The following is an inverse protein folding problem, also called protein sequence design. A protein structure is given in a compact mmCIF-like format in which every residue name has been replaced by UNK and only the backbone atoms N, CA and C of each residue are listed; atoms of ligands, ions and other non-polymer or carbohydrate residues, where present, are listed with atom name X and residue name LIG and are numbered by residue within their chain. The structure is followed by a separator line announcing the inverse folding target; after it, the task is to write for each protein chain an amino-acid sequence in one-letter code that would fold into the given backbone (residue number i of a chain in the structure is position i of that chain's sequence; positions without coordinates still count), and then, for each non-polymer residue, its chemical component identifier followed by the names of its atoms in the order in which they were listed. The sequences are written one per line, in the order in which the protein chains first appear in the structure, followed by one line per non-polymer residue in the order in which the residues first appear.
data_IF_357324254539
#
_entry.id   IF_357324254539
#
_cell.length_a   1.000
_cell.length_b   1.000
_cell.length_c   1.000
_cell.angle_alpha   90.00
_cell.angle_beta   90.00
_cell.angle_gamma   90.00
#
_symmetry.space_group_name_H-M   'P 1'
#
loop_
_entity.id
_entity.type
_entity.pdbx_description
1 polymer ?
#
# COMPACT_ATOMS: atom_id res chain seq x y z
N UNK A 1 -6.45 -2.72 -15.06
CA UNK A 1 -7.05 -3.72 -14.23
C UNK A 1 -8.07 -4.62 -14.90
N UNK A 2 -8.46 -4.30 -16.30
CA UNK A 2 -9.32 -5.34 -17.68
C UNK A 2 -8.11 -6.25 -18.39
N UNK A 3 -6.62 -5.76 -18.02
CA UNK A 3 -5.82 -6.44 -18.97
C UNK A 3 -5.49 -5.95 -20.33
N UNK A 4 -5.80 -5.14 -20.99
CA UNK A 4 -6.66 -4.82 -22.27
C UNK A 4 -5.62 -3.96 -22.81
N UNK A 5 -4.82 -3.11 -21.73
CA UNK A 5 -3.49 -3.10 -22.30
C UNK A 5 -3.66 -1.33 -22.25
N UNK A 6 -4.44 -0.66 -21.64
CA UNK A 6 -4.78 1.00 -21.44
C UNK A 6 -5.32 1.03 -19.81
N UNK A 7 -4.36 2.32 -19.33
CA UNK A 7 -4.15 2.53 -18.03
C UNK A 7 -6.02 2.90 -17.53
N UNK A 8 -6.39 2.29 -16.94
CA UNK A 8 -7.58 2.63 -15.92
C UNK A 8 -7.13 3.02 -14.57
N UNK A 9 -8.88 4.23 -14.22
CA UNK A 9 -8.14 4.83 -13.17
C UNK A 9 -9.05 4.23 -12.02
N UNK A 10 -8.99 4.00 -10.59
CA UNK A 10 -9.61 3.73 -9.62
C UNK A 10 -9.38 5.07 -8.70
N UNK A 11 -10.91 5.49 -8.01
CA UNK A 11 -10.58 6.51 -7.29
C UNK A 11 -11.11 5.79 -5.76
N UNK A 12 -10.27 6.22 -4.69
CA UNK A 12 -11.07 5.95 -3.37
C UNK A 12 -11.40 7.39 -2.98
N UNK A 13 -12.53 7.30 -2.38
CA UNK A 13 -13.24 8.51 -1.18
C UNK A 13 -13.62 8.27 -0.53
N UNK A 14 -13.75 9.75 0.50
CA UNK A 14 -13.82 9.73 2.18
C UNK A 14 -15.48 9.98 2.34
N UNK A 15 -15.95 8.49 2.94
CA UNK A 15 -17.14 9.43 3.57
C UNK A 15 -18.67 9.81 2.91
N UNK A 16 -18.42 10.61 2.40
CA UNK A 16 -19.49 11.12 1.40
C UNK A 16 -19.83 10.93 0.29
N UNK A 17 -18.91 10.22 -0.57
CA UNK A 17 -19.24 9.96 -1.93
C UNK A 17 -18.47 8.42 -1.77
N UNK A 18 -18.90 7.94 -3.00
CA UNK A 18 -18.78 6.34 -3.70
C UNK A 18 -17.27 6.42 -4.01
N UNK A 19 -16.56 5.34 -3.59
CA UNK A 19 -15.28 5.14 -5.18
C UNK A 19 -15.76 4.90 -6.43
N UNK A 20 -14.89 4.97 -7.20
CA UNK A 20 -14.99 5.08 -8.37
C UNK A 20 -14.13 3.93 -9.21
N UNK A 21 -14.57 3.72 -10.46
CA UNK A 21 -13.42 2.64 -11.01
C UNK A 21 -14.23 3.08 -12.43
N UNK A 22 -13.27 4.07 -13.46
CA UNK A 22 -13.02 4.43 -14.51
C UNK A 22 -12.27 3.56 -15.66
N UNK A 23 -12.75 2.76 -16.18
CA UNK A 23 -12.83 1.90 -17.44
C UNK A 23 -11.92 2.91 -19.06
N UNK A 24 -11.18 2.89 -19.25
CA UNK A 24 -11.08 3.46 -20.45
C UNK A 24 -11.25 2.84 -21.64
N UNK A 25 -11.48 4.04 -22.41
CA UNK A 25 -12.71 3.76 -23.09
C UNK A 25 -11.62 3.97 -24.77
N UNK A 26 -10.19 4.26 -24.36
CA UNK A 26 -9.60 4.09 -25.90
C UNK A 26 -9.57 5.09 -26.88
N UNK A 27 -10.21 5.78 -26.67
CA UNK A 27 -10.82 7.67 -27.60
C UNK A 27 -10.59 8.29 -26.54
N UNK A 28 -9.55 8.55 -25.22
CA UNK A 28 -9.51 9.69 -24.19
C UNK A 28 -10.71 9.99 -23.72
N UNK A 29 -11.93 9.12 -23.08
CA UNK A 29 -12.86 8.94 -22.21
C UNK A 29 -12.62 7.93 -21.50
N UNK A 30 -13.18 8.07 -20.62
CA UNK A 30 -13.36 6.87 -19.44
C UNK A 30 -14.77 6.43 -18.75
N UNK A 31 -15.32 5.56 -18.93
CA UNK A 31 -16.77 5.23 -18.40
C UNK A 31 -16.63 4.91 -16.54
N UNK A 32 -17.28 5.09 -15.79
CA UNK A 32 -17.07 4.39 -14.17
C UNK A 32 -18.18 3.34 -14.67
N UNK A 33 -17.52 2.03 -14.65
CA UNK A 33 -18.01 0.81 -14.09
C UNK A 33 -18.24 -0.17 -12.98
N UNK A 34 -17.57 0.89 -11.86
CA UNK A 34 -17.93 0.14 -10.27
C UNK A 34 -18.78 -0.66 -9.78
N UNK A 35 -20.00 -0.24 -9.87
CA UNK A 35 -21.33 -1.19 -9.60
C UNK A 35 -21.42 -2.26 -10.36
N UNK A 36 -20.56 -2.25 -11.82
CA UNK A 36 -20.77 -3.51 -12.71
C UNK A 36 -19.98 -4.10 -12.93
N UNK A 37 -18.71 -4.17 -11.85
CA UNK A 37 -17.19 -4.76 -11.56
C UNK A 37 -17.24 -5.51 -10.40
N UNK A 38 -17.68 -4.14 -8.93
CA UNK A 38 -17.44 -4.11 -7.52
C UNK A 38 -18.77 -4.53 -6.76
N UNK A 39 -18.91 -5.39 -6.03
CA UNK A 39 -19.92 -5.47 -5.43
C UNK A 39 -20.61 -4.80 -4.32
N UNK A 40 -19.67 -4.07 -3.85
CA UNK A 40 -19.19 -2.91 -2.21
C UNK A 40 -17.97 -2.51 -2.48
N UNK A 41 -17.80 -1.56 -1.66
CA UNK A 41 -16.46 -0.62 -1.00
C UNK A 41 -16.28 -0.22 0.35
N UNK A 42 -15.38 0.09 0.20
CA UNK A 42 -15.05 0.84 1.62
C UNK A 42 -15.79 1.93 1.99
N UNK A 43 -16.52 2.46 2.76
CA UNK A 43 -17.11 3.43 3.43
C UNK A 43 -16.10 4.68 3.26
N UNK A 44 -14.80 5.38 3.81
CA UNK A 44 -14.36 5.80 4.32
C UNK A 44 -12.32 5.53 3.86
N UNK A 45 -13.02 5.99 2.75
CA UNK A 45 -11.74 5.32 2.07
C UNK A 45 -10.50 6.51 1.23
N UNK A 46 -9.20 6.68 1.94
CA UNK A 46 -8.14 7.31 2.43
C UNK A 46 -7.30 7.45 1.56
N UNK A 47 -6.86 6.14 1.42
CA UNK A 47 -5.88 5.09 0.46
C UNK A 47 -6.28 4.23 -0.51
N UNK A 48 -5.54 3.85 -1.67
CA UNK A 48 -5.86 2.78 -2.33
C UNK A 48 -4.69 2.47 -3.02
N UNK A 49 -4.18 0.89 -3.28
CA UNK A 49 -3.05 0.85 -3.91
C UNK A 49 -3.19 -0.85 -5.00
N UNK A 50 -3.23 -0.57 -6.04
CA UNK A 50 -2.75 -1.60 -6.92
C UNK A 50 -1.88 -2.64 -7.29
N UNK A 51 -2.26 -4.28 -6.62
CA UNK A 51 -0.90 -5.14 -6.80
C UNK A 51 -1.71 -6.38 -7.44
N UNK A 52 -0.46 -7.35 -7.75
CA UNK A 52 -1.39 -8.77 -7.88
C UNK A 52 -0.23 -9.07 -6.65
N UNK A 53 -1.50 -10.00 -6.20
CA UNK A 53 -1.37 -10.75 -4.82
C UNK A 53 -1.30 -12.49 -5.08
N UNK A 54 -1.34 -13.00 -6.00
CA UNK A 54 -1.68 -14.52 -6.65
C UNK A 54 -0.82 -15.25 -7.66
N UNK A 55 -0.38 -13.89 -8.55
CA UNK A 55 0.99 -14.32 -9.27
C UNK A 55 0.13 -14.64 -10.24
N UNK A 56 -1.06 -14.32 -11.17
CA UNK A 56 -2.18 -14.78 -11.94
C UNK A 56 -2.03 -13.58 -13.16
N UNK A 57 -0.98 -12.81 -13.33
CA UNK A 57 -0.76 -11.53 -13.62
C UNK A 57 -2.41 -10.11 -13.92
N UNK A 58 -3.33 -10.35 -13.09
CA UNK A 58 -4.57 -9.33 -12.70
C UNK A 58 -3.90 -8.49 -11.33
N UNK A 59 -3.90 -7.43 -11.52
CA UNK A 59 -4.33 -6.52 -10.44
C UNK A 59 -5.62 -6.82 -9.67
N UNK A 60 -5.29 -7.00 -8.03
CA UNK A 60 -5.87 -6.55 -7.11
C UNK A 60 -6.40 -5.45 -6.89
N UNK A 61 -7.20 -4.79 -6.29
CA UNK A 61 -7.43 -3.63 -5.43
C UNK A 61 -7.61 -3.59 -4.02
N UNK A 62 -6.44 -2.84 -3.70
CA UNK A 62 -6.44 -2.58 -2.07
C UNK A 62 -7.21 -1.70 -1.64
N UNK A 63 -8.23 -1.12 -1.00
CA UNK A 63 -8.49 0.27 -0.60
C UNK A 63 -8.80 -0.06 1.00
N UNK A 64 -8.06 1.53 1.81
CA UNK A 64 -8.25 1.31 3.22
C UNK A 64 -9.33 1.95 3.75
N UNK A 65 -10.04 1.93 4.94
CA UNK A 65 -10.86 2.48 5.87
C UNK A 65 -10.56 2.05 7.40
N UNK A 66 -11.46 2.66 8.10
CA UNK A 66 -11.35 2.82 9.65
C UNK A 66 -11.58 1.67 10.82
N UNK A 67 -11.59 0.50 10.16
CA UNK A 67 -12.28 -0.55 11.21
C UNK A 67 -11.34 -0.64 12.08
N UNK A 68 -11.51 -0.74 12.96
CA UNK A 68 -10.41 -1.09 14.15
C UNK A 68 -9.90 -2.42 14.46
N UNK A 69 -8.32 -2.59 14.56
CA UNK A 69 -8.41 -4.42 14.65
C UNK A 69 -8.40 -4.77 16.11
N UNK A 70 -8.76 -3.95 17.12
CA UNK A 70 -8.82 -4.50 18.51
C UNK A 70 -10.42 -4.39 18.94
N UNK A 71 -10.71 -5.27 20.06
CA UNK A 71 -11.89 -5.32 20.72
C UNK A 71 -12.21 -3.84 21.53
N UNK A 72 -11.22 -2.72 21.65
CA UNK A 72 -10.89 -1.40 22.68
C UNK A 72 -11.10 -0.68 21.64
N UNK A 73 -10.76 -0.68 20.63
CA UNK A 73 -11.18 0.60 19.48
C UNK A 73 -12.30 0.55 18.77
N UNK A 74 -12.51 -0.83 18.73
CA UNK A 74 -13.70 -0.93 17.81
C UNK A 74 -15.14 -0.69 18.89
N UNK A 75 -15.26 -0.78 19.88
CA UNK A 75 -16.22 -0.39 20.64
C UNK A 75 -15.99 1.05 21.45
N UNK A 76 -14.76 1.89 21.00
CA UNK A 76 -14.70 3.37 21.49
C UNK A 76 -15.36 3.96 20.12
N UNK A 77 -14.52 3.45 18.78
CA UNK A 77 -14.45 4.50 17.35
C UNK A 77 -15.98 3.53 16.34
N UNK A 78 -15.73 1.96 16.83
CA UNK A 78 -16.99 1.69 15.43
C UNK A 78 -18.18 2.48 15.69
N UNK A 79 -18.64 3.13 14.74
CA UNK A 79 -19.54 3.38 14.37
C UNK A 79 -20.00 2.59 12.90
N UNK A 80 -21.38 1.85 13.43
CA UNK A 80 -21.52 1.58 11.87
C UNK A 80 -23.55 2.12 11.87
N UNK A 81 -23.56 2.12 10.37
CA UNK A 81 -24.92 2.36 10.01
C UNK A 81 -25.83 1.34 10.11
N UNK A 82 -27.49 1.70 11.00
CA UNK A 82 -28.54 0.78 11.29
C UNK A 82 -29.65 0.66 9.52
N UNK A 83 -29.71 -0.29 9.59
CA UNK A 83 -30.72 -0.17 8.56
C UNK A 83 -31.64 0.75 7.72
N UNK A 84 -32.33 1.42 8.78
CA UNK A 84 -32.54 2.60 7.65
C UNK A 84 -31.92 3.69 7.13
N UNK A 85 -30.46 4.10 8.22
CA UNK A 85 -29.44 4.94 7.08
C UNK A 85 -28.62 4.13 6.13
N UNK A 86 -28.59 3.21 6.04
CA UNK A 86 -27.47 2.42 5.07
C UNK A 86 -28.96 2.37 3.98
N UNK A 87 -29.95 2.13 3.76
CA UNK A 87 -30.84 1.74 3.11
C UNK A 87 -31.19 3.47 2.31
N UNK A 88 -31.12 4.25 2.81
CA UNK A 88 -31.17 5.95 2.69
C UNK A 88 -29.83 5.97 1.92
N UNK A 89 -28.79 5.81 2.26
CA UNK A 89 -27.42 6.13 1.43
C UNK A 89 -27.59 5.31 0.11
N UNK A 90 -28.32 3.77 0.07
CA UNK A 90 -27.96 3.06 -1.00
C UNK A 90 -29.38 3.92 -2.22
N UNK A 91 -30.22 4.67 -1.61
CA UNK A 91 -31.42 4.91 -2.61
C UNK A 91 -31.08 6.51 -2.98
N UNK A 92 -29.85 7.24 -2.31
CA UNK A 92 -29.06 8.33 -2.77
C UNK A 92 -28.09 8.53 -3.50
N UNK A 93 -27.50 6.95 -4.30
CA UNK A 93 -26.64 6.96 -5.23
C UNK A 93 -25.61 6.48 -4.29
N UNK A 94 -25.16 6.33 -3.35
CA UNK A 94 -23.88 6.05 -2.32
C UNK A 94 -23.20 4.60 -2.79
N UNK A 95 -24.31 3.76 -3.47
CA UNK A 95 -23.80 2.15 -3.56
C UNK A 95 -23.87 1.68 -2.38
N UNK A 96 -23.00 0.45 -2.34
CA UNK A 96 -22.78 -0.61 -0.96
C UNK A 96 -21.74 -0.15 -0.61
N UNK A 97 -21.18 0.48 0.54
CA UNK A 97 -20.31 0.77 1.32
C UNK A 97 -20.36 0.41 3.30
N UNK A 98 -19.06 -0.16 2.96
CA UNK A 98 -18.83 -0.80 4.58
C UNK A 98 -17.78 -0.07 5.16
N UNK A 99 -17.37 -0.01 6.39
CA UNK A 99 -15.99 0.73 7.28
C UNK A 99 -15.37 -0.76 7.28
N UNK A 100 -14.91 -0.79 6.73
CA UNK A 100 -13.46 -1.82 6.47
C UNK A 100 -13.13 -1.52 5.51
N UNK A 101 -11.62 -2.05 5.64
CA UNK A 101 -10.82 -2.75 4.35
C UNK A 101 -11.30 -3.43 3.00
N UNK A 102 -11.44 -3.00 1.72
CA UNK A 102 -12.05 -4.14 0.88
C UNK A 102 -10.12 -4.42 0.35
N UNK A 103 -9.99 -6.03 -0.29
CA UNK A 103 -9.47 -6.61 -1.22
C UNK A 103 -9.87 -7.26 -2.04
N UNK A 104 -10.06 -6.19 -3.12
CA UNK A 104 -11.09 -6.59 -4.66
C UNK A 104 -9.79 -7.40 -5.03
N UNK A 105 -10.57 -8.72 -5.13
CA UNK A 105 -10.02 -10.03 -5.64
C UNK A 105 -10.52 -10.01 -7.36
N UNK A 106 -9.05 -9.74 -8.45
CA UNK A 106 -9.66 -9.95 -10.01
C UNK A 106 -10.06 -11.04 -10.28
N UNK A 107 -11.36 -11.44 -10.58
CA UNK A 107 -11.38 -12.56 -11.16
C UNK A 107 -11.21 -13.24 -12.55
N UNK A 108 -10.36 -12.00 -13.58
CA UNK A 108 -9.50 -12.09 -14.99
C UNK A 108 -10.67 -11.93 -15.69
N UNK A 109 -11.73 -11.89 -15.46
CA UNK A 109 -13.21 -11.74 -16.32
C UNK A 109 -13.84 -10.24 -16.47
N UNK A 110 -13.06 -9.09 -15.82
CA UNK A 110 -13.31 -7.80 -15.47
C UNK A 110 -14.06 -8.15 -14.20
N UNK A 111 -14.47 -8.62 -13.29
CA UNK A 111 -15.45 -8.37 -12.39
C UNK A 111 -14.38 -8.59 -11.05
N UNK A 112 -14.52 -8.50 -10.02
CA UNK A 112 -13.78 -8.23 -8.51
C UNK A 112 -14.63 -8.81 -7.53
N UNK A 113 -14.37 -9.37 -6.64
CA UNK A 113 -14.94 -10.28 -5.09
C UNK A 113 -13.97 -9.73 -3.90
N UNK A 114 -14.76 -9.02 -3.06
CA UNK A 114 -13.52 -8.47 -1.95
C UNK A 114 -13.58 -9.80 -0.52
N UNK A 115 -12.36 -9.94 -0.26
CA UNK A 115 -12.02 -10.51 0.35
C UNK A 115 -11.10 -10.30 1.50
N UNK A 116 -11.23 -9.22 1.73
CA UNK A 116 -10.36 -8.45 2.81
C UNK A 116 -10.73 -9.28 4.62
N UNK A 117 -12.00 -9.78 4.56
CA UNK A 117 -12.22 -10.46 5.50
C UNK A 117 -11.63 -11.70 6.04
N UNK A 118 -11.70 -12.67 4.86
CA UNK A 118 -11.32 -13.90 4.38
C UNK A 118 -9.51 -13.97 4.40
N UNK A 119 -9.26 -12.68 4.02
CA UNK A 119 -7.77 -12.71 3.55
C UNK A 119 -6.89 -12.35 4.89
N UNK A 120 -7.63 -12.16 5.66
CA UNK A 120 -7.53 -10.97 7.40
C UNK A 120 -6.63 -9.44 7.57
N UNK A 121 -7.35 -8.89 6.49
CA UNK A 121 -6.79 -7.38 6.32
C UNK A 121 -7.77 -6.65 6.46
N UNK A 122 -9.06 -6.58 6.96
CA UNK A 122 -10.02 -5.95 6.89
C UNK A 122 -10.21 -5.00 8.06
N UNK A 123 -9.72 -5.04 9.41
CA UNK A 123 -9.28 -3.82 10.15
C UNK A 123 -8.14 -3.56 10.45
N UNK A 124 -7.68 -2.36 10.21
CA UNK A 124 -6.52 -1.60 10.00
C UNK A 124 -6.42 -0.64 10.86
N UNK A 125 -7.69 -0.16 11.99
CA UNK A 125 -7.61 0.91 12.58
C UNK A 125 -7.89 2.74 11.20
N UNK A 126 -7.26 4.14 11.93
CA UNK A 126 -7.60 5.23 11.35
C UNK A 126 -6.56 4.83 10.00
N UNK A 127 -6.78 4.44 9.39
CA UNK A 127 -5.65 4.03 7.99
C UNK A 127 -5.93 5.26 6.57
N UNK A 128 -4.57 5.47 6.30
CA UNK A 128 -4.48 6.60 5.12
C UNK A 128 -3.82 5.46 4.45
N UNK A 129 -2.57 5.92 4.02
CA UNK A 129 -1.81 5.39 2.61
C UNK A 129 -1.79 4.03 2.86
N UNK A 130 -2.12 3.24 1.60
CA UNK A 130 -1.83 1.76 1.52
C UNK A 130 -0.49 1.50 0.67
N UNK A 131 0.13 0.68 0.60
CA UNK A 131 1.30 0.08 -0.18
C UNK A 131 1.33 -1.55 -0.41
N UNK A 132 1.49 -1.83 -1.58
CA UNK A 132 1.18 -3.09 -1.93
C UNK A 132 2.73 -3.36 -2.57
N UNK A 133 3.30 -4.52 -2.29
CA UNK A 133 5.04 -4.16 -2.32
C UNK A 133 5.39 -5.78 -1.99
N UNK A 134 6.44 -6.37 -2.51
CA UNK A 134 6.98 -7.76 -2.08
C UNK A 134 8.14 -7.26 -0.84
N UNK A 135 8.05 -7.40 0.52
CA UNK A 135 8.42 -6.89 1.30
C UNK A 135 9.68 -7.40 1.74
N UNK A 136 9.70 -9.00 1.80
CA UNK A 136 10.95 -9.84 1.85
C UNK A 136 11.42 -10.98 0.72
N UNK A 137 11.07 -10.12 -0.30
CA UNK A 137 11.91 -10.61 -1.28
C UNK A 137 10.84 -12.62 -1.92
N UNK A 138 9.73 -12.45 -1.15
CA UNK A 138 9.81 -14.30 -1.49
C UNK A 138 9.04 -14.06 -3.29
N UNK A 139 8.58 -13.13 -3.76
CA UNK A 139 7.42 -12.92 -4.83
C UNK A 139 6.10 -12.87 -4.54
N UNK A 140 5.75 -12.27 -3.59
CA UNK A 140 4.51 -12.45 -3.70
C UNK A 140 4.23 -10.53 -2.98
N UNK A 141 3.36 -10.02 -3.27
CA UNK A 141 3.44 -8.34 -2.66
C UNK A 141 2.73 -8.65 -1.17
N UNK A 142 3.07 -7.82 -0.48
CA UNK A 142 2.79 -8.27 0.63
C UNK A 142 1.94 -6.67 0.88
N UNK A 143 1.05 -5.95 2.06
CA UNK A 143 0.68 -4.81 2.15
C UNK A 143 1.10 -4.25 3.49
N UNK A 144 1.12 -2.81 2.84
CA UNK A 144 1.67 -1.88 4.54
C UNK A 144 0.53 -0.83 4.45
N UNK A 145 0.11 -0.49 5.63
CA UNK A 145 -0.71 0.38 6.06
C UNK A 145 -0.31 1.86 6.98
N UNK A 146 -0.24 2.74 6.81
CA UNK A 146 0.02 3.88 7.58
C UNK A 146 -1.38 4.02 8.19
N UNK A 147 -0.88 4.55 9.57
CA UNK A 147 -1.99 4.71 10.31
C UNK A 147 -1.73 5.70 11.51
N UNK A 148 -2.93 5.99 12.08
CA UNK A 148 -3.38 6.88 13.13
C UNK A 148 -3.83 8.20 12.66
N UNK A 149 -4.40 8.48 13.30
CA UNK A 149 -5.05 10.16 13.50
C UNK A 149 -4.52 11.07 15.05
N UNK A 150 -3.88 12.39 15.03
CA UNK A 150 -3.20 13.03 16.10
C UNK A 150 -4.23 13.00 17.40
N UNK A 151 -5.89 13.11 16.62
CA UNK A 151 -6.63 13.11 17.64
C UNK A 151 -7.98 12.11 17.65
N UNK A 152 -8.40 10.82 18.38
CA UNK A 152 -9.61 10.05 17.99
C UNK A 152 -10.77 11.30 18.00
N UNK A 153 -11.37 12.20 16.47
CA UNK A 153 -12.24 13.01 16.43
C UNK A 153 -13.37 12.13 16.82
N UNK A 154 -13.44 11.03 16.69
CA UNK A 154 -14.76 10.19 16.59
C UNK A 154 -15.17 9.35 17.68
N UNK A 155 -14.22 9.59 18.64
CA UNK A 155 -14.34 8.73 20.03
C UNK A 155 -15.95 8.66 20.77
N UNK A 156 -16.41 8.20 20.54
CA UNK A 156 -17.59 7.68 21.56
C UNK A 156 -18.13 8.48 22.93
N UNK A 157 -16.98 7.60 23.36
CA UNK A 157 -16.73 8.54 24.84
C UNK A 157 -16.50 10.01 24.95
N UNK A 158 -15.94 10.01 24.02
CA UNK A 158 -15.93 12.21 24.05
C UNK A 158 -16.89 12.37 23.34
N UNK A 159 -17.68 12.03 22.11
CA UNK A 159 -18.91 12.45 21.70
C UNK A 159 -19.95 12.49 22.53
N UNK A 160 -20.35 11.48 23.66
CA UNK A 160 -21.59 10.98 24.39
C UNK A 160 -21.50 11.60 25.63
N UNK A 161 -20.09 11.64 25.99
CA UNK A 161 -20.04 12.62 27.87
C UNK A 161 -18.94 14.13 27.76
N UNK A 162 -18.26 14.50 27.11
CA UNK A 162 -18.09 15.41 26.77
C UNK A 162 -18.14 16.71 25.80
N UNK A 163 -18.58 16.27 24.60
CA UNK A 163 -19.24 17.12 23.49
C UNK A 163 -20.37 17.54 23.86
N UNK A 164 -21.32 16.31 24.54
CA UNK A 164 -23.18 16.91 25.01
C UNK A 164 -23.04 17.33 26.11
N UNK A 165 -22.14 17.62 26.79
CA UNK A 165 -22.09 18.19 28.03
C UNK A 165 -21.55 19.24 27.82
N UNK A 166 -20.57 19.83 27.30
CA UNK A 166 -20.15 20.98 26.74
C UNK A 166 -21.42 21.78 25.97
N UNK A 167 -21.86 21.32 25.21
CA UNK A 167 -23.02 22.20 24.68
C UNK A 167 -24.31 22.21 25.21
N UNK A 168 -24.36 21.17 26.12
CA UNK A 168 -25.45 21.78 26.51
C UNK A 168 -25.25 22.88 27.96
N UNK A 169 -24.28 22.66 28.45
CA UNK A 169 -23.55 23.72 29.50
C UNK A 169 -23.47 25.08 28.74
N UNK A 170 -23.17 25.23 27.38
CA UNK A 170 -22.73 26.73 26.41
C UNK A 170 -24.21 27.15 26.57
N UNK A 171 -25.78 26.13 26.10
CA UNK A 171 -26.64 26.44 25.88
C UNK A 171 -27.53 26.71 27.22
N UNK A 172 -26.83 26.43 28.38
CA UNK A 172 -27.45 26.47 29.68
C UNK A 172 -27.16 28.04 30.28
N UNK A 173 -25.62 28.51 30.02
CA UNK A 173 -25.18 29.42 30.37
C UNK A 173 -25.14 30.94 29.71
N UNK A 174 -24.95 30.28 28.44
CA UNK A 174 -25.08 31.23 27.37
C UNK A 174 -23.76 31.86 27.29
N UNK A 175 -22.77 31.04 27.41
CA UNK A 175 -21.16 31.31 27.76
C UNK A 175 -20.19 30.39 26.55
N UNK A 176 -19.54 30.51 25.52
CA UNK A 176 -19.14 30.09 24.46
C UNK A 176 -17.97 29.63 25.65
N UNK A 177 -17.78 28.11 25.82
CA UNK A 177 -16.81 27.08 25.75
C UNK A 177 -15.42 28.01 25.15
N UNK A 178 -14.46 27.58 25.59
CA UNK A 178 -13.23 28.90 24.20
C UNK A 178 -12.92 27.33 23.59
N UNK A 179 -13.13 26.50 22.06
CA UNK A 179 -12.68 25.86 21.39
C UNK A 179 -11.33 25.29 21.67
N UNK A 180 -10.33 26.12 22.21
CA UNK A 180 -8.98 25.13 22.60
C UNK A 180 -9.07 24.26 24.09
N UNK A 181 -10.26 24.66 24.81
CA UNK A 181 -10.34 23.58 25.85
C UNK A 181 -11.00 22.46 25.57
N UNK A 182 -12.09 22.11 24.67
CA UNK A 182 -12.67 21.00 24.16
C UNK A 182 -11.90 20.15 23.45
N UNK A 183 -10.94 21.00 22.60
CA UNK A 183 -9.75 20.51 22.14
C UNK A 183 -8.60 19.51 22.50
N UNK A 184 -8.45 20.17 23.66
CA UNK A 184 -7.96 19.38 24.48
C UNK A 184 -8.56 18.28 25.18
N UNK A 185 -9.42 17.66 25.46
CA UNK A 185 -9.89 16.47 25.67
C UNK A 185 -10.13 15.64 24.86
N UNK A 186 -9.83 15.95 23.45
CA UNK A 186 -9.93 14.57 22.15
C UNK A 186 -8.90 13.82 22.82
N UNK A 187 -9.15 12.41 23.20
CA UNK A 187 -7.85 11.12 23.33
C UNK A 187 -7.15 11.70 22.32
N UNK A 188 -5.78 11.18 22.54
CA UNK A 188 -4.78 11.30 21.47
C UNK A 188 -4.05 9.84 21.89
N UNK A 189 -3.89 9.23 20.51
CA UNK A 189 -3.50 7.42 20.67
C UNK A 189 -2.75 7.28 19.67
N UNK A 190 -1.39 7.32 19.68
CA UNK A 190 -0.29 6.72 18.63
C UNK A 190 -0.60 5.65 18.18
N UNK A 191 -0.67 4.70 16.74
CA UNK A 191 -0.86 3.93 16.07
C UNK A 191 0.43 2.99 16.04
N UNK A 192 0.20 1.74 16.16
CA UNK A 192 1.32 0.72 15.11
C UNK A 192 0.73 0.90 13.69
N UNK A 193 1.60 0.97 12.64
CA UNK A 193 1.20 0.87 11.58
C UNK A 193 1.14 -0.94 11.20
N UNK A 194 1.03 -1.11 10.09
CA UNK A 194 -0.09 -2.49 9.43
C UNK A 194 0.95 -2.99 8.49
N UNK A 195 2.05 -4.40 8.54
CA UNK A 195 2.27 -5.02 7.43
C UNK A 195 1.74 -6.16 7.55
N UNK A 196 1.53 -6.77 6.51
CA UNK A 196 1.06 -7.70 5.82
C UNK A 196 1.24 -8.46 5.29
N UNK A 197 2.73 -9.75 6.13
CA UNK A 197 3.27 -10.89 4.85
C UNK A 197 2.51 -11.48 4.42
N UNK A 198 2.26 -11.41 2.62
CA UNK A 198 1.43 -12.86 2.48
C UNK A 198 2.08 -14.02 2.35
N UNK A 199 1.08 -14.99 2.77
CA UNK A 199 1.00 -16.23 2.92
C UNK A 199 0.93 -17.36 1.79
N UNK A 200 0.53 -16.97 0.57
CA UNK A 200 0.14 -17.19 -0.61
C UNK A 200 -1.35 -18.19 -0.38
N UNK A 201 -2.14 -18.11 -0.96
CA UNK A 201 -3.72 -18.91 -1.51
C UNK A 201 -4.67 -17.87 -0.43
N UNK A 202 -3.99 -16.22 -0.67
CA UNK A 202 -5.24 -15.48 -0.60
C UNK A 202 -5.39 -15.04 0.80
N UNK A 203 -3.93 -15.05 1.59
CA UNK A 203 -3.94 -15.05 3.00
C UNK A 203 -2.78 -14.22 3.15
N UNK A 204 -3.32 -13.26 4.36
CA UNK A 204 -1.87 -12.73 5.09
C UNK A 204 -2.29 -12.84 6.25
N UNK A 205 -0.55 -12.77 7.12
CA UNK A 205 -0.91 -12.49 8.36
C UNK A 205 -0.07 -11.07 9.20
N UNK A 206 -0.41 -10.55 9.80
CA UNK A 206 -0.20 -9.33 10.73
C UNK A 206 1.03 -9.80 10.88
N UNK A 207 2.12 -8.63 10.70
CA UNK A 207 3.56 -9.43 11.03
C UNK A 207 4.27 -7.58 11.20
N UNK A 208 3.53 -6.56 11.80
CA UNK A 208 4.05 -5.52 11.63
C UNK A 208 5.56 -5.55 12.90
N UNK A 209 5.39 -5.95 14.01
CA UNK A 209 5.92 -6.15 15.16
C UNK A 209 7.13 -6.76 15.08
N UNK A 210 6.99 -8.02 14.45
CA UNK A 210 7.64 -9.19 13.74
C UNK A 210 8.91 -8.53 12.98
N UNK A 211 8.12 -7.73 12.11
CA UNK A 211 9.15 -7.15 11.11
C UNK A 211 9.38 -5.55 11.96
N UNK A 212 9.44 -5.40 12.39
CA UNK A 212 10.11 -4.13 13.49
C UNK A 212 9.47 -2.87 13.24
N UNK A 213 8.10 -2.83 12.80
CA UNK A 213 7.38 -1.66 13.59
C UNK A 213 6.56 -1.51 14.42
N UNK A 214 7.47 -1.08 15.41
CA UNK A 214 7.12 -1.19 16.63
C UNK A 214 6.93 0.18 17.87
N UNK A 215 7.12 1.12 16.49
CA UNK A 215 7.15 2.25 16.96
C UNK A 215 5.52 2.69 16.52
N UNK A 216 4.89 3.17 17.18
CA UNK A 216 3.71 4.38 17.15
C UNK A 216 3.62 5.27 16.83
N UNK A 217 3.33 5.70 15.85
CA UNK A 217 3.09 7.40 15.31
C UNK A 217 1.33 7.67 14.91
N UNK A 218 1.67 8.72 14.25
CA UNK A 218 0.55 9.59 13.59
C UNK A 218 1.04 9.22 11.95
N UNK A 219 0.88 8.38 11.53
CA UNK A 219 1.55 8.27 9.53
C UNK A 219 0.41 8.32 8.69
N UNK A 220 0.77 9.33 7.66
CA UNK A 220 -0.29 9.23 7.07
C UNK A 220 0.72 8.45 5.27
N UNK A 221 1.05 8.79 4.86
CA UNK A 221 2.08 8.58 3.98
C UNK A 221 3.52 7.65 4.06
N UNK A 222 3.72 6.85 3.22
CA UNK A 222 4.60 6.12 2.88
C UNK A 222 5.29 6.14 1.48
N UNK A 223 6.41 5.98 1.19
CA UNK A 223 6.93 5.40 0.18
C UNK A 223 8.38 4.17 0.04
N UNK A 224 7.98 3.25 -0.76
CA UNK A 224 9.04 2.60 -0.48
C UNK A 224 10.00 2.76 -2.08
N UNK A 225 11.21 2.27 -1.63
CA UNK A 225 12.47 2.16 -2.50
C UNK A 225 13.41 1.22 -2.31
N UNK A 226 14.70 1.18 -3.02
CA UNK A 226 15.85 0.34 -2.85
C UNK A 226 17.07 1.18 -2.41
N UNK A 227 16.90 1.78 -1.38
CA UNK A 227 17.96 2.99 -0.90
C UNK A 227 18.89 2.59 -0.89
N UNK A 228 19.87 1.58 -0.60
CA UNK A 228 21.04 1.33 -0.42
C UNK A 228 21.80 0.46 -1.99
N UNK A 229 21.00 -0.18 -2.61
CA UNK A 229 20.94 -0.72 -3.52
C UNK A 229 21.38 -2.23 -3.56
N UNK A 230 20.98 -2.93 -2.61
CA UNK A 230 20.99 -4.24 -2.28
C UNK A 230 19.72 -5.26 -2.85
N UNK A 231 18.77 -4.42 -3.30
CA UNK A 231 17.53 -5.79 -3.85
C UNK A 231 16.35 -5.71 -3.32
N UNK A 232 16.66 -5.64 -1.84
CA UNK A 232 15.62 -5.40 -0.94
C UNK A 232 14.84 -3.92 -0.67
N UNK A 233 13.41 -3.90 -0.70
CA UNK A 233 12.92 -2.47 -0.48
C UNK A 233 12.61 -2.29 0.65
N UNK A 234 13.58 -0.87 1.17
CA UNK A 234 13.33 0.26 1.86
C UNK A 234 11.77 0.75 2.41
N UNK A 235 11.61 1.50 3.34
CA UNK A 235 10.83 2.33 3.49
C UNK A 235 10.89 3.33 4.10
N UNK A 236 10.08 3.83 4.14
CA UNK A 236 10.02 5.70 4.30
C UNK A 236 9.08 6.08 4.59
N UNK A 237 8.66 6.49 6.24
CA UNK A 237 7.06 7.11 6.46
C UNK A 237 7.07 8.35 7.39
N UNK A 238 6.39 8.77 6.51
CA UNK A 238 5.72 10.19 7.06
C UNK A 238 4.87 10.08 8.48
N UNK A 239 5.50 10.64 9.50
CA UNK A 239 4.38 11.33 10.69
C UNK A 239 4.28 12.45 11.00
N UNK A 240 3.15 12.67 11.21
CA UNK A 240 2.47 14.10 11.85
C UNK A 240 3.01 14.81 13.31
N UNK A 241 3.91 15.55 13.35
CA UNK A 241 4.28 16.15 14.12
C UNK A 241 5.42 15.51 14.76
N UNK A 242 6.12 14.26 14.13
CA UNK A 242 7.30 13.79 14.51
C UNK A 242 8.13 13.75 13.37
N UNK A 243 9.41 13.41 13.42
CA UNK A 243 10.47 12.98 12.22
C UNK A 243 10.05 11.96 11.18
N UNK A 244 10.30 11.88 10.63
CA UNK A 244 10.07 10.58 9.42
C UNK A 244 10.49 9.23 10.27
N UNK A 245 10.42 8.09 9.63
CA UNK A 245 10.66 6.98 9.76
C UNK A 245 11.59 6.50 8.85
N UNK A 246 12.65 5.94 8.59
CA UNK A 246 13.85 5.36 7.74
C UNK A 246 13.69 3.99 8.17
N UNK A 247 13.30 2.92 7.56
CA UNK A 247 13.32 1.37 7.71
C UNK A 247 14.14 1.10 6.77
N UNK A 248 15.49 0.81 7.20
CA UNK A 248 16.52 -0.33 5.91
C UNK A 248 15.68 -1.49 6.38
N UNK A 249 15.84 -2.09 5.11
CA UNK A 249 15.39 -3.67 4.75
C UNK A 249 16.38 -4.36 5.03
N UNK A 250 16.43 -5.60 5.89
CA UNK A 250 17.42 -6.58 5.58
C UNK A 250 16.80 -7.99 5.51
N UNK A 251 16.19 -8.22 5.14
CA UNK A 251 15.42 -9.50 4.35
C UNK A 251 16.27 -10.60 3.86
N UNK A 252 17.21 -10.05 2.59
CA UNK A 252 18.04 -10.52 1.91
C UNK A 252 19.48 -10.87 2.59
N UNK A 253 19.85 -9.86 3.48
CA UNK A 253 20.92 -10.41 4.42
C UNK A 253 20.17 -11.98 5.35
N UNK A 254 19.22 -12.37 5.69
CA UNK A 254 18.46 -12.80 6.71
C UNK A 254 18.11 -14.29 5.45
N UNK A 255 16.95 -14.01 4.73
CA UNK A 255 16.44 -15.07 3.88
C UNK A 255 17.62 -16.02 2.33
N UNK A 256 18.65 -14.49 2.23
CA UNK A 256 19.16 -15.23 0.77
C UNK A 256 18.30 -15.15 -0.40
N UNK A 257 17.25 -14.38 0.05
CA UNK A 257 16.55 -14.50 -1.31
C UNK A 257 17.20 -13.32 -2.77
N UNK A 258 16.59 -14.20 -3.98
CA UNK A 258 17.35 -13.19 -4.82
C UNK A 258 15.98 -12.60 -5.50
N UNK A 259 16.80 -11.66 -6.39
CA UNK A 259 15.43 -10.60 -6.85
C UNK A 259 16.31 -10.34 -8.53
N UNK A 260 15.00 -9.53 -9.29
CA UNK A 260 15.63 -8.70 -10.59
C UNK A 260 14.80 -7.40 -10.93
N UNK A 261 15.76 -6.60 -10.82
CA UNK A 261 15.46 -4.93 -10.80
C UNK A 261 15.57 -4.58 -12.50
N UNK A 262 14.58 -3.63 -12.21
CA UNK A 262 14.41 -3.03 -13.96
C UNK A 262 13.74 -1.12 -13.46
N UNK A 263 15.02 -0.86 -14.37
CA UNK A 263 14.90 0.70 -14.38
C UNK A 263 14.52 1.19 -16.16
N UNK A 264 13.29 1.60 -16.25
CA UNK A 264 12.68 1.76 -17.89
C UNK A 264 12.99 3.52 -17.71
N UNK A 265 13.26 3.63 -18.86
CA UNK A 265 13.31 4.73 -19.76
C UNK A 265 12.34 4.91 -20.77
N UNK A 266 11.49 5.92 -21.01
CA UNK A 266 10.70 5.97 -21.88
C UNK A 266 11.10 6.72 -23.25
N UNK A 267 9.85 7.05 -24.13
CA UNK A 267 9.98 8.10 -24.92
C UNK A 267 10.21 9.65 -24.77
N UNK A 268 10.47 10.81 -25.26
CA UNK A 268 10.42 11.88 -24.94
C UNK A 268 9.60 12.29 -24.26
N UNK A 269 8.11 11.98 -24.30
CA UNK A 269 7.06 12.41 -24.05
C UNK A 269 6.57 11.64 -22.67
N UNK A 270 7.04 10.74 -22.24
CA UNK A 270 7.25 9.94 -21.08
C UNK A 270 8.14 9.21 -20.42
N UNK A 271 9.43 10.47 -20.56
CA UNK A 271 10.82 9.85 -19.83
C UNK A 271 10.79 8.43 -19.28
N UNK A 272 9.98 8.55 -18.01
CA UNK A 272 10.22 7.35 -17.00
C UNK A 272 9.21 6.17 -17.11
N UNK A 273 9.04 6.13 -18.92
CA UNK A 273 8.16 5.17 -19.28
C UNK A 273 6.76 4.67 -18.21
N UNK A 274 6.70 5.71 -17.59
CA UNK A 274 4.69 5.40 -16.58
C UNK A 274 4.00 4.96 -17.22
N UNK A 275 3.08 3.86 -16.74
CA UNK A 275 2.37 2.64 -17.80
C UNK A 275 2.89 1.70 -17.89
N UNK A 276 4.07 1.38 -17.91
CA UNK A 276 4.85 0.26 -18.44
C UNK A 276 4.69 -1.21 -17.44
N UNK A 277 4.15 -2.38 -18.24
CA UNK A 277 4.04 -3.32 -17.63
C UNK A 277 5.58 -4.32 -17.35
N UNK A 278 5.86 -5.04 -16.59
CA UNK A 278 7.09 -5.83 -16.75
C UNK A 278 6.42 -7.31 -16.14
N UNK A 279 6.68 -8.51 -16.67
CA UNK A 279 6.24 -9.75 -16.61
C UNK A 279 7.28 -10.87 -16.64
N UNK A 280 7.55 -11.11 -15.30
CA UNK A 280 8.96 -12.55 -14.88
C UNK A 280 7.63 -13.42 -15.29
N UNK A 281 8.52 -14.44 -15.84
CA UNK A 281 7.82 -15.90 -15.99
C UNK A 281 9.55 -16.94 -15.29
N UNK A 282 9.31 -17.59 -14.09
CA UNK A 282 10.07 -18.09 -13.54
C UNK A 282 9.09 -19.67 -12.91
N UNK A 283 9.61 -21.14 -13.37
CA UNK A 283 8.74 -21.95 -13.12
C UNK A 283 7.37 -21.52 -13.46
N UNK A 284 6.42 -21.98 -12.77
CA UNK A 284 4.57 -21.98 -13.01
C UNK A 284 4.50 -20.54 -12.34
N UNK A 285 5.30 -19.44 -12.01
CA UNK A 285 4.33 -18.25 -11.44
C UNK A 285 5.12 -17.33 -12.63
N UNK A 286 3.56 -16.34 -12.75
CA UNK A 286 3.90 -15.05 -13.12
C UNK A 286 4.17 -13.65 -12.40
N UNK A 287 5.55 -13.60 -12.32
CA UNK A 287 5.67 -12.29 -12.00
C UNK A 287 5.06 -10.81 -12.21
N UNK A 288 4.20 -9.95 -12.06
CA UNK A 288 4.02 -9.20 -12.97
C UNK A 288 4.38 -7.49 -11.75
N UNK A 289 4.67 -6.42 -12.34
CA UNK A 289 4.60 -4.99 -11.87
C UNK A 289 4.12 -4.21 -13.18
N UNK A 290 3.83 -2.70 -12.66
CA UNK A 290 3.44 -2.19 -13.45
C UNK A 290 3.71 -0.93 -12.89
N UNK A 291 4.58 0.18 -13.66
CA UNK A 291 5.47 1.24 -13.19
C UNK A 291 4.38 2.62 -13.40
N UNK A 292 3.82 2.93 -11.92
CA UNK A 292 2.77 3.74 -11.35
C UNK A 292 3.38 4.38 -10.16
N UNK A 293 4.52 5.40 -9.87
CA UNK A 293 4.68 5.92 -8.48
C UNK A 293 4.11 6.60 -7.51
N UNK A 294 2.79 6.86 -8.24
CA UNK A 294 1.67 7.95 -7.47
C UNK A 294 1.32 6.98 -6.74
N UNK A 295 1.45 5.84 -5.16
CA UNK A 295 1.12 5.26 -4.43
C UNK A 295 1.60 5.84 -2.86
N UNK A 296 0.31 5.19 -2.13
CA UNK A 296 -0.10 5.79 -1.20
C UNK A 296 -0.58 7.18 -0.66
N UNK A 297 -1.10 7.80 0.16
CA UNK A 297 -1.55 8.78 0.48
C UNK A 297 -0.64 9.98 0.69
N UNK A 298 -0.80 10.94 -0.14
CA UNK A 298 0.15 12.27 -0.54
C UNK A 298 1.37 11.78 -0.68
N UNK A 299 1.67 10.64 -1.71
CA UNK A 299 3.65 9.81 -1.31
C UNK A 299 3.51 9.51 -2.86
N UNK A 300 4.79 9.10 -3.17
CA UNK A 300 5.14 8.52 -4.50
C UNK A 300 6.59 7.53 -4.24
N UNK A 301 6.61 6.47 -4.27
CA UNK A 301 7.47 5.32 -4.50
C UNK A 301 8.65 5.68 -5.76
N UNK A 302 9.63 4.57 -5.72
CA UNK A 302 10.60 4.90 -6.29
C UNK A 302 10.28 4.39 -7.79
N UNK A 303 10.90 4.50 -9.19
CA UNK A 303 10.58 4.42 -10.12
C UNK A 303 11.22 3.07 -10.83
N UNK A 304 11.95 2.25 -9.95
CA UNK A 304 13.16 1.33 -10.12
C UNK A 304 11.94 0.06 -9.81
N UNK A 305 11.21 -1.02 -10.16
CA UNK A 305 10.85 -1.63 -9.95
C UNK A 305 11.46 -2.97 -9.55
N UNK A 306 11.17 -3.90 -8.53
CA UNK A 306 11.97 -5.28 -8.16
C UNK A 306 10.96 -5.89 -7.36
N UNK A 307 11.75 -7.05 -8.14
CA UNK A 307 10.79 -8.39 -8.22
C UNK A 307 11.83 -9.40 -7.56
N UNK A 308 11.14 -9.49 -6.45
CA UNK A 308 11.48 -10.61 -5.62
C UNK A 308 11.67 -12.20 -6.16
N UNK A 309 12.12 -13.21 -5.98
CA UNK A 309 12.67 -14.43 -6.71
C UNK A 309 12.44 -15.74 -5.32
N UNK A 310 11.95 -15.45 -4.51
CA UNK A 310 12.58 -15.80 -3.33
C UNK A 310 13.59 -16.86 -3.81
N UNK A 311 13.74 -18.59 -3.07
CA UNK A 311 14.94 -19.42 -3.55
C UNK A 311 15.24 -19.40 -4.87
N UNK A 312 14.95 -19.04 -5.78
CA UNK A 312 14.90 -19.12 -7.69
C UNK A 312 16.69 -18.62 -7.73
N UNK A 313 17.46 -19.15 -8.51
CA UNK A 313 18.69 -18.92 -9.14
C UNK A 313 18.60 -18.77 -10.55
N UNK A 314 17.09 -19.06 -10.82
CA UNK A 314 17.12 -18.92 -12.55
C UNK A 314 15.38 -18.15 -13.24
N UNK A 315 15.33 -17.61 -13.81
CA UNK A 315 14.53 -16.88 -14.85
C UNK A 315 14.39 -17.55 -16.31
N UNK A 316 13.34 -18.18 -16.62
CA UNK A 316 12.72 -18.29 -17.80
C UNK A 316 12.70 -17.35 -18.92
N UNK A 317 12.22 -16.36 -19.09
CA UNK A 317 11.89 -15.29 -19.47
C UNK A 317 11.14 -14.27 -18.80
N UNK A 318 11.90 -12.77 -19.19
CA UNK A 318 10.82 -11.46 -19.04
C UNK A 318 10.22 -10.87 -19.74
N UNK A 319 9.53 -9.87 -20.26
CA UNK A 319 8.33 -9.26 -21.44
C UNK A 319 8.62 -7.74 -20.22
N UNK A 320 8.91 -6.67 -21.14
CA UNK A 320 8.42 -5.50 -20.58
C UNK A 320 7.29 -5.04 -21.77
N UNK A 321 6.21 -4.94 -21.16
CA UNK A 321 5.14 -4.10 -22.07
C UNK A 321 5.54 -2.53 -22.22
N UNK A 322 5.17 -1.90 -22.89
CA UNK A 322 5.49 -0.53 -23.13
C UNK A 322 4.45 0.02 -22.95
N UNK A 323 4.03 1.81 -22.81
CA UNK A 323 2.86 2.23 -22.66
C UNK A 323 2.19 2.18 -23.86
N UNK A 324 3.01 2.06 -24.75
CA UNK A 324 2.42 2.24 -26.16
C UNK A 324 1.85 0.63 -27.03
N UNK A 325 1.93 -0.48 -25.68
CA UNK A 325 1.88 -1.79 -26.06
C UNK A 325 2.94 -2.76 -26.74
N UNK A 326 4.29 -1.97 -27.55
CA UNK A 326 5.40 -2.89 -27.96
C UNK A 326 5.97 -3.39 -26.76
N UNK A 327 6.59 -4.53 -27.17
CA UNK A 327 7.16 -5.58 -26.34
C UNK A 327 8.49 -5.69 -26.63
N UNK A 328 9.49 -5.61 -25.86
CA UNK A 328 11.01 -6.03 -25.12
C UNK A 328 10.62 -7.75 -24.38
N UNK A 329 11.69 -8.27 -25.33
CA UNK A 329 11.57 -9.92 -24.50
C UNK A 329 12.94 -10.39 -24.56
N UNK A 330 12.96 -10.68 -23.49
CA UNK A 330 14.06 -11.35 -22.75
C UNK A 330 14.15 -13.24 -22.39
N UNK A 331 15.22 -13.77 -22.93
CA UNK A 331 15.57 -15.20 -22.19
C UNK A 331 16.33 -15.35 -20.90
N UNK A 332 16.04 -16.06 -20.57
CA UNK A 332 17.33 -16.41 -19.50
C UNK A 332 18.31 -15.36 -18.62
N UNK A 333 17.30 -14.13 -18.38
CA UNK A 333 18.00 -12.62 -17.65
C UNK A 333 18.71 -13.44 -16.45
N UNK A 334 19.89 -13.03 -15.71
CA UNK A 334 20.58 -12.99 -14.38
C UNK A 334 19.65 -12.56 -13.55
N UNK A 335 19.56 -13.29 -12.38
CA UNK A 335 19.15 -12.85 -11.55
C UNK A 335 20.13 -11.74 -10.56
N UNK A 336 19.47 -11.25 -9.41
CA UNK A 336 20.48 -10.47 -8.71
C UNK A 336 21.26 -8.99 -9.50
N UNK A 337 20.46 -8.57 -10.52
CA UNK A 337 20.59 -7.50 -11.46
C UNK A 337 19.57 -6.78 -11.51
N UNK A 338 20.26 -5.26 -11.62
CA UNK A 338 18.61 -4.49 -12.10
C UNK A 338 19.61 -4.32 -13.35
N UNK A 339 19.00 -4.04 -14.27
CA UNK A 339 18.49 -3.88 -15.57
C UNK A 339 17.71 -2.60 -16.36
N UNK A 340 19.20 -2.25 -17.00
CA UNK A 340 18.55 -0.51 -17.59
C UNK A 340 18.12 -0.75 -19.06
N UNK A 341 16.82 -0.27 -19.10
CA UNK A 341 15.74 -0.45 -20.65
C UNK A 341 15.04 0.78 -21.16
N UNK A 342 15.86 0.87 -22.56
CA UNK A 342 15.15 2.23 -23.15
C UNK A 342 14.36 2.17 -24.05
N UNK A 343 13.12 2.12 -24.09
CA UNK A 343 11.32 1.98 -24.62
C UNK A 343 12.15 2.32 -26.44
N UNK A 344 12.07 1.47 -27.33
CA UNK A 344 12.49 1.31 -28.78
C UNK A 344 14.05 0.88 -29.30
N UNK A 345 14.64 0.79 -28.27
CA UNK A 345 15.88 0.29 -28.17
C UNK A 345 16.14 -1.44 -28.29
N UNK A 346 16.91 -2.21 -29.05
CA UNK A 346 16.78 -3.32 -28.90
C UNK A 346 17.19 -4.36 -27.91
N UNK A 347 17.28 -5.59 -27.73
CA UNK A 347 17.30 -6.14 -26.40
C UNK A 347 18.99 -5.84 -26.37
N UNK A 348 19.45 -5.98 -27.12
CA UNK A 348 21.03 -6.09 -27.45
C UNK A 348 21.93 -4.52 -26.49
N UNK A 349 21.05 -3.66 -26.63
CA UNK A 349 22.21 -2.86 -26.11
C UNK A 349 21.91 -1.91 -24.57
N UNK A 350 21.81 -2.91 -23.58
CA UNK A 350 21.98 -3.02 -22.28
C UNK A 350 22.64 -2.31 -21.47
N UNK A 351 22.28 -1.81 -20.44
CA UNK A 351 23.47 -1.79 -19.35
C UNK A 351 22.74 -2.41 -18.22
N UNK A 352 23.65 -3.63 -17.31
CA UNK A 352 22.69 -3.93 -16.04
C UNK A 352 24.22 -3.30 -15.08
N UNK A 353 23.42 -3.56 -14.15
CA UNK A 353 24.65 -3.54 -12.81
C UNK A 353 24.53 -4.48 -11.81
N UNK A 354 25.07 -4.92 -11.41
CA UNK A 354 25.45 -6.03 -10.60
C UNK A 354 25.90 -5.93 -9.28
N UNK A 355 25.74 -5.75 -8.49
CA UNK A 355 26.36 -5.44 -7.00
C UNK A 355 26.24 -6.90 -6.17
N UNK A 356 27.13 -7.08 -6.03
CA UNK A 356 27.44 -8.96 -4.98
C UNK A 356 26.59 -8.32 -3.38
N UNK A 357 26.72 -8.92 -2.99
CA UNK A 357 25.86 -8.70 -1.28
C UNK A 357 27.35 -8.21 -0.98
N UNK A 358 27.31 -6.89 -0.24
CA UNK A 358 28.55 -6.81 1.08
C UNK A 358 28.67 -7.91 2.12
N UNK A 359 29.40 -8.92 2.16
CA UNK A 359 29.57 -9.51 3.61
C UNK A 359 29.98 -8.33 4.47
N UNK A 360 29.29 -7.58 4.96
CA UNK A 360 29.86 -6.85 6.01
C UNK A 360 30.00 -7.12 7.37
N UNK A 361 31.91 -7.77 7.69
CA UNK A 361 31.74 -8.30 8.82
C UNK A 361 31.98 -7.09 9.48
N UNK A 362 30.76 -6.93 10.62
CA UNK A 362 30.63 -6.32 11.76
C UNK A 362 29.65 -7.27 13.10
N UNK A 363 30.24 -7.46 13.84
CA UNK A 363 30.32 -8.65 14.85
C UNK A 363 28.90 -7.84 15.12
N UNK A 364 27.81 -8.46 15.39
CA UNK A 364 26.53 -8.29 16.75
C UNK A 364 26.29 -10.14 17.23
N UNK A 365 25.63 -9.78 17.90
CA UNK A 365 25.56 -11.04 18.66
C UNK A 365 24.09 -11.54 17.98
N UNK A 366 24.11 -13.15 17.99
CA UNK A 366 23.40 -14.15 18.02
C UNK A 366 21.97 -14.03 18.88
N UNK A 367 20.68 -13.78 18.32
CA UNK A 367 19.63 -14.79 19.18
C UNK A 367 19.01 -15.20 18.04
N UNK A 368 18.78 -16.65 17.58
CA UNK A 368 18.22 -17.57 17.13
C UNK A 368 16.42 -17.14 16.94
N UNK A 369 16.03 -16.63 16.01
CA UNK A 369 14.74 -16.79 15.61
C UNK A 369 14.24 -16.50 14.51
N UNK A 370 14.31 -17.08 13.20
CA UNK A 370 14.08 -16.62 11.57
C UNK A 370 13.03 -16.04 11.18
N UNK A 371 13.17 -14.73 11.79
CA UNK A 371 11.75 -13.40 11.25
C UNK A 371 12.71 -12.45 10.16
N UNK A 372 12.42 -11.93 9.81
CA UNK A 372 12.31 -10.99 8.60
C UNK A 372 12.29 -9.42 9.32
N UNK A 373 13.82 -8.85 9.96
CA UNK A 373 13.44 -7.49 10.98
C UNK A 373 13.96 -6.75 9.34
N UNK A 374 12.69 -5.56 9.26
CA UNK A 374 13.22 -4.11 8.84
C UNK A 374 13.47 -3.26 10.27
N UNK A 375 14.67 -2.57 10.23
CA UNK A 375 15.02 -1.57 11.39
C UNK A 375 15.32 -0.52 10.61
N UNK A 376 14.03 0.18 12.17
CA UNK A 376 14.60 1.90 11.51
C UNK A 376 15.81 2.39 12.20
N UNK A 377 16.38 3.31 11.65
CA UNK A 377 17.38 4.11 11.74
C UNK A 377 17.13 5.41 12.04
N UNK A 378 17.03 5.68 13.84
CA UNK A 378 16.74 7.23 13.82
C UNK A 378 17.52 8.05 13.65
N UNK A 379 17.78 8.95 12.32
CA UNK A 379 18.86 9.77 12.31
C UNK A 379 18.07 10.99 13.75
N UNK A 380 19.34 10.77 14.81
CA UNK A 380 19.66 11.87 15.86
C UNK A 380 19.92 13.31 14.75
N UNK A 381 19.26 14.15 13.99
CA UNK A 381 19.43 15.45 13.47
C UNK A 381 18.88 16.30 13.98
N UNK A 382 19.39 17.15 15.92
CA UNK A 382 19.27 18.07 16.40
C UNK A 382 19.52 19.36 15.59
N UNK A 383 18.95 19.86 14.74
CA UNK A 383 18.82 21.23 14.25
C UNK A 383 17.86 20.99 13.20
N UNK A 384 16.77 21.70 13.57
CA UNK A 384 16.39 22.71 12.82
C UNK A 384 14.95 23.59 12.91
N UNK A 385 15.37 24.41 13.99
CA UNK A 385 14.22 25.85 14.27
C UNK A 385 14.26 26.44 13.05
N UNK A 386 13.37 26.87 12.21
CA UNK A 386 12.17 27.74 12.39
C UNK A 386 11.18 27.63 11.58
#
# INVERSE_FOLDING_TARGET
LNNDGYPDIFVSNDSYERDFLYINQKNGTFKDELEERIGHTSFSSMGADLGDINNDGFQEIFSTDMLPGDDYRLKTLGAFDNIDLYNSKVKAGFYHQYMMNCLQLNNGRGQFSDIANYSGVAGTDWSWGALMFDADNDGYNDIYVCNGINKDVTNLDFMDFFANDVVQGMVKTGEKESLDKVLEKIPVNAMLNKAYRNLGNLRFADQGEDWGFTDKSFSNGAAYGDLDNDGDLDLVINNENQPAFIYRNKSRDQNQHHYVGFQLKGTPKNTFAIGSRVVVFADTQVLSRELFPSRGFQSSVDYKMIIGLGARTTIDSMHIIWPDRTVSSFRSPAVDTVYGFTQGQPATSQSSSSRVHPSDSANDVANNSANVVINASVNDSTTARR
#
